data_IF_005409128982
#
_entry.id   IF_005409128982
#
_cell.length_a   1.000
_cell.length_b   1.000
_cell.length_c   1.000
_cell.angle_alpha   90.00
_cell.angle_beta   90.00
_cell.angle_gamma   90.00
#
_symmetry.space_group_name_H-M   'P 1'
#
loop_
_entity.id
_entity.type
_entity.pdbx_description
1 polymer ?
#
# COMPACT_ATOMS: atom_id res chain seq x y z
N UNK A 1 -0.68 14.87 31.24
CA UNK A 1 -2.50 14.96 29.70
C UNK A 1 -1.54 13.75 28.41
N UNK A 2 -2.05 12.88 28.76
CA UNK A 2 -1.61 12.17 27.40
C UNK A 2 -2.83 12.62 26.43
N UNK A 3 -1.94 13.06 25.43
CA UNK A 3 -2.65 13.26 24.26
C UNK A 3 -2.57 11.73 23.73
N UNK A 4 -4.21 10.62 23.79
CA UNK A 4 -4.30 10.00 22.87
C UNK A 4 -4.72 10.41 21.59
N UNK A 5 -3.68 10.74 20.82
CA UNK A 5 -4.10 10.56 19.16
C UNK A 5 -4.93 9.31 18.94
N UNK A 6 -5.79 8.88 19.16
CA UNK A 6 -6.08 7.63 18.32
C UNK A 6 -6.51 7.84 17.05
N UNK A 7 -5.09 7.53 16.27
CA UNK A 7 -4.69 7.81 15.33
C UNK A 7 -5.41 6.03 14.38
N UNK A 8 -7.01 6.24 13.80
CA UNK A 8 -7.29 5.09 13.74
C UNK A 8 -6.91 5.67 11.99
N UNK A 9 -5.82 4.10 12.22
CA UNK A 9 -5.39 4.29 10.72
C UNK A 9 -6.38 3.67 9.74
N UNK A 10 -6.66 4.87 8.98
CA UNK A 10 -7.72 4.49 8.19
C UNK A 10 -7.79 3.80 6.25
N UNK A 11 -7.97 2.60 6.79
CA UNK A 11 -8.40 1.33 5.51
C UNK A 11 -9.20 1.76 4.74
N UNK A 12 -8.87 2.50 3.55
CA UNK A 12 -9.42 2.61 2.35
C UNK A 12 -9.25 1.46 1.20
N UNK A 13 -10.75 1.07 0.70
CA UNK A 13 -10.25 -0.02 -0.40
C UNK A 13 -10.46 0.39 -1.75
N UNK A 14 -8.84 0.23 -2.85
CA UNK A 14 -8.75 0.66 -3.87
C UNK A 14 -10.54 0.68 -4.68
N UNK A 15 -10.96 -0.77 -4.58
CA UNK A 15 -12.62 -0.86 -4.92
C UNK A 15 -13.09 1.03 -4.75
N UNK A 16 -13.05 0.60 -3.17
CA UNK A 16 -14.29 1.94 -2.85
C UNK A 16 -13.61 3.34 -3.87
N UNK A 17 -11.89 3.39 -3.79
CA UNK A 17 -11.82 4.60 -4.38
C UNK A 17 -11.86 4.53 -6.12
N UNK A 18 -12.20 3.55 -5.99
CA UNK A 18 -12.50 3.43 -7.97
C UNK A 18 -13.75 3.66 -8.28
N UNK A 19 -14.80 2.94 -7.02
CA UNK A 19 -16.27 3.34 -7.68
C UNK A 19 -16.72 4.47 -7.17
N UNK A 20 -16.21 5.44 -5.92
CA UNK A 20 -17.14 6.63 -5.47
C UNK A 20 -16.52 8.16 -5.69
N UNK A 21 -14.95 7.58 -6.43
CA UNK A 21 -14.14 8.41 -6.53
C UNK A 21 -13.20 8.42 -8.04
N UNK A 22 -13.44 8.13 -8.85
CA UNK A 22 -12.74 7.33 -9.97
C UNK A 22 -11.34 7.32 -9.87
N UNK A 23 -11.06 6.45 -8.91
CA UNK A 23 -9.51 6.56 -8.75
C UNK A 23 -9.14 7.55 -8.01
N UNK A 24 -9.52 8.95 -7.71
CA UNK A 24 -8.70 9.70 -6.99
C UNK A 24 -8.65 9.62 -5.59
N UNK A 25 -7.70 9.24 -4.80
CA UNK A 25 -7.48 8.87 -3.80
C UNK A 25 -7.40 10.66 -2.99
N UNK A 26 -7.00 11.61 -3.69
CA UNK A 26 -7.48 12.98 -2.74
C UNK A 26 -8.54 13.48 -2.28
N UNK A 27 -9.67 12.90 -2.92
CA UNK A 27 -10.96 13.43 -2.86
C UNK A 27 -11.60 12.01 -2.10
N UNK A 28 -10.81 11.15 -1.80
CA UNK A 28 -11.81 10.08 -1.17
C UNK A 28 -11.15 10.89 0.03
N UNK A 29 -9.81 10.97 0.74
CA UNK A 29 -9.17 11.60 1.73
C UNK A 29 -10.21 12.99 2.25
N UNK A 30 -10.42 13.59 1.42
CA UNK A 30 -11.23 15.19 1.39
C UNK A 30 -12.37 14.72 1.74
N UNK A 31 -12.98 13.60 1.90
CA UNK A 31 -14.70 13.08 1.68
C UNK A 31 -14.81 13.15 3.29
N UNK A 32 -13.71 12.04 3.88
CA UNK A 32 -13.22 11.49 5.37
C UNK A 32 -13.04 12.58 6.04
N UNK A 33 -12.37 13.35 5.43
CA UNK A 33 -11.32 14.58 6.54
C UNK A 33 -9.92 13.94 7.01
N UNK A 34 -9.51 12.88 5.63
CA UNK A 34 -8.53 12.33 6.05
C UNK A 34 -6.95 12.90 6.17
N UNK A 35 -5.53 12.88 6.67
CA UNK A 35 -4.33 12.83 5.85
C UNK A 35 -3.56 11.55 5.89
N UNK A 36 -4.14 10.24 6.53
CA UNK A 36 -3.21 9.51 6.78
C UNK A 36 -4.18 8.30 6.38
N UNK A 37 -3.94 7.67 5.12
CA UNK A 37 -4.64 6.16 5.00
C UNK A 37 -3.66 5.18 4.59
N UNK A 38 -3.95 4.05 4.41
CA UNK A 38 -3.88 2.77 3.85
C UNK A 38 -4.93 2.30 2.69
N UNK A 39 -4.42 2.27 1.16
CA UNK A 39 -5.27 2.15 0.47
C UNK A 39 -4.97 0.25 0.19
N UNK A 40 -5.89 -0.04 0.30
CA UNK A 40 -5.80 -1.74 0.45
C UNK A 40 -6.59 -1.98 -1.14
N UNK A 41 -6.38 -3.71 -0.99
CA UNK A 41 -6.29 -4.70 -2.52
C UNK A 41 -6.52 -5.58 -2.25
N UNK A 42 -7.08 -6.63 -2.02
CA UNK A 42 -6.89 -8.43 -2.07
C UNK A 42 -6.26 -8.40 -3.50
N UNK A 43 -5.59 -9.31 -3.65
CA UNK A 43 -5.48 -9.92 -4.90
C UNK A 43 -5.42 -11.66 -4.96
N UNK A 44 -5.68 -12.21 -6.32
CA UNK A 44 -5.78 -13.69 -6.33
C UNK A 44 -4.88 -13.93 -7.27
N UNK A 45 -3.61 -14.42 -6.80
CA UNK A 45 -2.78 -14.79 -8.39
C UNK A 45 -2.75 -16.46 -8.04
N UNK A 46 -3.29 -17.35 -9.46
CA UNK A 46 -2.51 -18.64 -10.00
C UNK A 46 -1.12 -18.81 -10.40
N UNK A 47 -0.48 -19.05 -9.04
CA UNK A 47 0.64 -19.25 -9.75
C UNK A 47 0.87 -20.64 -10.32
N UNK A 48 1.01 -20.06 -11.80
CA UNK A 48 1.15 -21.35 -12.56
C UNK A 48 3.04 -22.20 -12.26
N UNK A 49 2.35 -23.74 -12.37
CA UNK A 49 3.90 -24.29 -12.46
C UNK A 49 4.55 -23.49 -12.90
N UNK A 50 5.61 -23.55 -12.60
CA UNK A 50 7.04 -22.99 -13.02
C UNK A 50 7.47 -24.28 -14.17
N UNK A 51 7.50 -23.91 -15.18
CA UNK A 51 7.32 -25.09 -16.71
C UNK A 51 6.83 -23.63 -17.86
N UNK A 52 7.52 -23.31 -18.07
CA UNK A 52 8.78 -23.25 -19.19
C UNK A 52 9.57 -22.16 -19.14
N UNK A 53 10.90 -22.04 -18.62
CA UNK A 53 12.18 -21.86 -19.14
C UNK A 53 13.58 -22.27 -17.82
N UNK A 54 13.67 -23.08 -17.84
CA UNK A 54 15.26 -23.55 -17.25
C UNK A 54 16.05 -23.05 -16.05
N UNK A 55 15.65 -23.87 -15.05
CA UNK A 55 16.85 -24.66 -14.42
C UNK A 55 16.17 -25.31 -13.60
N UNK A 56 16.95 -26.83 -13.06
CA UNK A 56 16.46 -27.35 -12.28
C UNK A 56 16.74 -27.10 -10.83
N UNK A 57 16.07 -26.55 -10.13
CA UNK A 57 16.15 -26.21 -8.26
C UNK A 57 15.29 -25.69 -7.56
N UNK A 58 13.51 -24.87 -8.40
CA UNK A 58 12.95 -24.04 -8.00
C UNK A 58 11.79 -25.05 -8.00
N UNK A 59 11.32 -25.92 -7.11
CA UNK A 59 10.16 -26.12 -6.84
C UNK A 59 9.38 -24.94 -6.09
N UNK A 60 8.91 -24.00 -7.14
CA UNK A 60 7.44 -23.18 -6.55
C UNK A 60 6.16 -24.01 -6.60
N UNK A 61 5.49 -24.55 -5.42
CA UNK A 61 4.42 -24.98 -5.61
C UNK A 61 3.39 -24.47 -6.33
N UNK A 62 2.76 -24.86 -7.65
CA UNK A 62 1.30 -24.27 -7.74
C UNK A 62 0.31 -24.35 -7.45
N UNK A 63 0.04 -23.57 -7.28
CA UNK A 63 -1.31 -23.37 -6.58
C UNK A 63 -1.82 -21.72 -6.80
N UNK A 64 -3.12 -21.11 -6.27
CA UNK A 64 -3.81 -20.03 -6.25
C UNK A 64 -3.05 -19.60 -4.89
N UNK A 65 -2.47 -18.38 -4.67
CA UNK A 65 -1.85 -17.37 -3.66
C UNK A 65 -2.87 -16.18 -3.82
N UNK A 66 -3.17 -15.55 -2.13
CA UNK A 66 -3.68 -14.89 -2.23
C UNK A 66 -2.75 -13.73 -1.19
N UNK A 67 -3.01 -12.30 -2.16
CA UNK A 67 -2.46 -11.56 -1.45
C UNK A 67 -2.83 -9.98 -0.52
N UNK A 68 -2.93 -9.68 0.48
CA UNK A 68 -3.66 -8.62 0.58
C UNK A 68 -2.30 -7.12 1.00
N UNK A 69 -2.92 -6.20 -0.10
CA UNK A 69 -1.84 -5.38 -0.55
C UNK A 69 -1.93 -4.49 0.01
N UNK A 70 -1.40 -3.12 0.77
CA UNK A 70 -1.70 -2.40 1.72
C UNK A 70 -0.69 -1.03 1.00
N UNK A 71 -1.11 0.13 0.38
CA UNK A 71 -0.13 1.17 0.42
C UNK A 71 -0.31 2.34 0.98
N UNK A 72 0.02 2.85 2.25
CA UNK A 72 0.37 3.74 3.03
C UNK A 72 0.30 5.10 2.74
N UNK A 73 -0.13 6.18 2.50
CA UNK A 73 -0.14 7.27 2.30
C UNK A 73 -0.26 8.13 3.72
N UNK A 74 0.78 8.51 3.85
CA UNK A 74 0.98 9.41 5.65
C UNK A 74 1.55 10.84 5.35
N UNK A 75 1.02 11.81 6.33
CA UNK A 75 1.48 13.22 6.56
C UNK A 75 2.00 13.36 7.98
N UNK A 76 1.30 11.98 8.55
CA UNK A 76 1.88 12.55 10.16
C UNK A 76 2.68 11.48 10.50
N UNK A 77 3.30 10.36 10.15
CA UNK A 77 4.60 9.67 10.50
C UNK A 77 5.72 9.62 10.03
N UNK A 78 6.67 9.50 11.21
CA UNK A 78 8.08 9.38 10.74
C UNK A 78 8.61 7.71 10.18
N UNK A 79 7.63 6.63 10.85
CA UNK A 79 8.51 5.70 10.65
C UNK A 79 7.11 4.42 10.00
N UNK A 80 7.61 3.40 8.94
CA UNK A 80 6.52 2.91 8.60
C UNK A 80 5.58 1.56 9.66
N UNK A 81 6.81 1.17 10.88
CA UNK A 81 6.47 -0.04 11.60
C UNK A 81 5.31 0.16 12.15
N UNK A 82 4.62 0.80 13.03
CA UNK A 82 3.37 0.91 13.76
C UNK A 82 2.59 0.11 12.10
N UNK A 83 2.35 1.35 11.40
CA UNK A 83 1.68 0.98 10.24
C UNK A 83 1.29 -0.63 9.66
N UNK A 84 2.82 -1.02 9.54
CA UNK A 84 3.11 -1.91 9.03
C UNK A 84 2.46 -3.16 10.06
N UNK A 85 2.72 -3.28 11.45
CA UNK A 85 1.90 -3.83 12.01
C UNK A 85 0.46 -4.18 12.39
N UNK A 86 -0.03 -3.20 12.13
CA UNK A 86 -1.64 -2.23 12.04
C UNK A 86 -2.00 -3.03 10.91
N UNK A 87 -1.55 -3.25 9.48
CA UNK A 87 -1.82 -3.85 8.11
C UNK A 87 -1.98 -4.97 8.70
N UNK A 88 -0.78 -5.59 8.90
CA UNK A 88 -0.40 -7.27 8.92
C UNK A 88 -1.74 -7.84 9.97
N UNK A 89 -2.33 -7.53 11.25
CA UNK A 89 -3.26 -7.87 11.80
C UNK A 89 -4.32 -7.71 11.07
N UNK A 90 -4.88 -7.07 10.08
CA UNK A 90 -5.85 -6.49 9.05
C UNK A 90 -5.96 -7.61 8.05
N UNK A 91 -5.01 -8.15 8.15
CA UNK A 91 -5.28 -9.31 6.41
C UNK A 91 -5.64 -9.91 7.01
N UNK A 92 -6.78 -10.33 6.04
CA UNK A 92 -7.42 -11.74 6.06
C UNK A 92 -6.70 -12.86 5.91
N UNK A 93 -7.13 -14.19 6.79
CA UNK A 93 -6.93 -15.18 6.88
C UNK A 93 -6.22 -15.71 5.85
N UNK A 94 -5.38 -16.43 5.19
CA UNK A 94 -4.75 -17.19 4.08
C UNK A 94 -4.09 -16.55 3.24
N UNK A 95 -3.94 -14.82 3.23
CA UNK A 95 -3.52 -13.90 2.51
C UNK A 95 -2.10 -13.34 3.24
N UNK A 96 -1.37 -13.42 1.99
CA UNK A 96 -0.05 -12.90 2.19
C UNK A 96 0.25 -11.55 2.50
N UNK A 97 0.39 -10.21 3.74
CA UNK A 97 0.14 -9.40 3.46
C UNK A 97 1.56 -8.67 2.72
N UNK A 98 1.46 -7.85 2.32
CA UNK A 98 2.48 -6.46 1.58
C UNK A 98 2.12 -5.25 1.58
N UNK A 99 3.05 -4.96 2.13
CA UNK A 99 2.50 -3.53 2.67
C UNK A 99 4.31 -2.74 2.42
N UNK A 100 4.05 -1.51 1.58
CA UNK A 100 4.16 0.10 1.14
C UNK A 100 3.86 0.71 1.93
N UNK A 101 5.16 1.88 2.13
CA UNK A 101 4.93 3.01 2.95
C UNK A 101 5.44 4.48 1.95
N UNK A 102 4.39 5.87 1.96
CA UNK A 102 4.98 6.64 1.39
C UNK A 102 4.66 8.07 1.97
N UNK A 103 5.83 8.52 2.74
CA UNK A 103 5.59 9.61 3.57
C UNK A 103 5.44 10.85 3.01
N UNK A 104 3.76 11.30 2.26
CA UNK A 104 4.05 12.40 1.96
C UNK A 104 4.49 13.53 2.04
N UNK A 105 4.73 13.67 3.42
CA UNK A 105 5.51 14.72 3.84
C UNK A 105 7.07 15.17 3.55
N UNK A 106 7.35 14.17 2.69
CA UNK A 106 8.63 14.09 2.83
C UNK A 106 9.22 14.37 1.26
N UNK A 107 8.01 14.38 0.48
CA UNK A 107 7.99 15.00 -0.94
C UNK A 107 8.89 15.80 -1.20
N UNK A 108 9.55 15.76 -1.87
CA UNK A 108 10.99 17.00 -2.49
C UNK A 108 11.90 17.28 -1.68
N UNK A 109 11.90 16.18 -0.90
CA UNK A 109 13.55 15.62 0.26
C UNK A 109 13.98 14.77 -0.84
N UNK A 110 15.60 14.97 0.01
CA UNK A 110 16.48 13.08 -0.58
C UNK A 110 15.77 11.92 0.32
N UNK A 111 15.22 12.16 1.65
CA UNK A 111 14.26 11.32 1.95
C UNK A 111 13.42 10.88 1.88
N UNK A 112 12.86 11.30 1.05
CA UNK A 112 11.28 10.78 -0.03
C UNK A 112 11.49 9.35 -0.92
N UNK A 113 10.52 8.77 -0.80
CA UNK A 113 10.58 7.65 -1.56
C UNK A 113 9.28 6.44 -1.17
N UNK A 114 9.21 5.40 -2.20
CA UNK A 114 8.61 4.68 -1.60
C UNK A 114 9.26 3.25 -0.82
N UNK A 115 8.59 2.95 0.40
CA UNK A 115 9.05 1.83 1.31
C UNK A 115 8.39 0.37 1.58
N UNK A 116 8.94 -0.42 0.79
CA UNK A 116 8.12 -1.96 0.64
C UNK A 116 9.11 -2.37 1.79
N UNK A 117 8.14 -3.02 2.86
CA UNK A 117 8.27 -4.08 3.69
C UNK A 117 9.29 -5.31 2.87
N UNK A 118 9.95 -5.66 4.31
CA UNK A 118 10.65 -7.37 3.83
C UNK A 118 10.03 -8.11 3.64
N UNK A 119 10.00 -9.31 2.51
CA UNK A 119 8.64 -10.43 2.58
C UNK A 119 10.08 -11.28 1.46
N UNK A 120 9.11 -12.26 1.74
CA UNK A 120 9.62 -13.56 0.65
C UNK A 120 9.00 -13.97 -0.38
N UNK A 121 8.71 -12.89 -1.37
CA UNK A 121 7.84 -12.67 -2.17
C UNK A 121 9.19 -12.16 -3.14
N UNK A 122 9.19 -12.66 -4.61
CA UNK A 122 9.93 -11.89 -5.69
C UNK A 122 9.55 -10.56 -5.87
N UNK A 123 10.72 -9.84 -6.07
CA UNK A 123 10.62 -8.14 -6.09
C UNK A 123 9.63 -7.56 -7.30
N UNK A 124 9.81 -7.88 -8.76
CA UNK A 124 8.84 -7.96 -9.88
C UNK A 124 7.58 -8.14 -9.17
N UNK A 125 7.26 -8.85 -8.41
CA UNK A 125 5.68 -9.16 -8.78
C UNK A 125 5.28 -8.36 -7.19
N UNK A 126 6.11 -7.96 -6.23
CA UNK A 126 5.63 -7.34 -5.34
C UNK A 126 5.55 -5.48 -5.79
N UNK A 127 6.65 -5.32 -6.57
CA UNK A 127 6.39 -4.13 -7.47
C UNK A 127 5.38 -3.71 -8.29
N UNK A 128 5.17 -5.19 -8.63
CA UNK A 128 3.84 -4.94 -9.64
C UNK A 128 2.52 -4.47 -9.19
N UNK A 129 2.27 -5.64 -8.22
CA UNK A 129 1.04 -5.56 -7.13
C UNK A 129 0.91 -4.13 -6.29
N UNK A 130 2.53 -3.44 -6.28
CA UNK A 130 2.04 -2.17 -5.40
C UNK A 130 2.24 -1.03 -6.40
N UNK A 131 2.58 -1.11 -7.69
CA UNK A 131 2.27 -0.38 -8.61
C UNK A 131 1.42 -0.23 -8.93
N UNK A 132 0.46 -1.09 -9.02
CA UNK A 132 -0.92 -1.28 -9.90
C UNK A 132 -1.69 0.05 -8.73
N UNK A 133 -2.09 -0.41 -7.13
CA UNK A 133 -2.76 0.51 -6.18
C UNK A 133 -1.91 1.77 -6.43
N UNK A 134 -0.78 2.37 -7.02
CA UNK A 134 -0.39 3.44 -6.52
C UNK A 134 -0.95 4.23 -8.14
N UNK A 135 -1.26 3.86 -9.15
CA UNK A 135 -1.74 4.02 -10.43
C UNK A 135 -3.46 4.30 -10.47
N UNK A 136 -3.64 2.97 -10.33
CA UNK A 136 -5.43 2.88 -9.73
C UNK A 136 -5.61 4.09 -8.75
N UNK A 137 -5.37 4.19 -7.45
CA UNK A 137 -5.43 5.64 -6.44
C UNK A 137 -4.99 6.79 -7.12
N UNK A 138 -4.43 6.65 -8.11
CA UNK A 138 -3.78 8.37 -8.38
C UNK A 138 -2.54 8.82 -7.60
N UNK A 139 -2.21 8.20 -6.82
CA UNK A 139 -0.87 8.48 -5.39
C UNK A 139 -0.54 9.08 -5.56
N UNK A 140 0.59 9.41 -7.14
CA UNK A 140 1.62 10.46 -7.31
C UNK A 140 0.93 11.49 -7.14
N UNK A 141 -0.36 11.53 -7.89
CA UNK A 141 -1.04 12.99 -7.85
C UNK A 141 -1.20 13.71 -6.26
N UNK A 142 -1.97 12.68 -5.30
CA UNK A 142 -2.59 13.06 -4.16
C UNK A 142 -1.43 13.29 -2.90
N UNK A 143 -0.47 12.47 -3.44
CA UNK A 143 0.67 12.90 -2.74
C UNK A 143 1.73 14.38 -3.15
N UNK A 144 1.33 14.58 -4.32
CA UNK A 144 1.63 16.12 -4.73
C UNK A 144 0.86 17.02 -4.14
N UNK A 145 -0.04 16.81 -4.01
CA UNK A 145 -1.03 17.67 -3.68
C UNK A 145 -1.71 17.92 -1.62
N UNK A 146 -1.22 16.74 -1.21
CA UNK A 146 -0.78 16.74 0.45
C UNK A 146 0.53 17.37 0.64
N UNK A 147 0.90 17.55 -0.02
CA UNK A 147 2.39 18.33 -0.13
C UNK A 147 2.48 19.69 -0.02
N UNK A 148 1.70 20.05 -1.41
CA UNK A 148 1.53 21.51 -1.31
C UNK A 148 0.62 21.92 -0.08
N UNK A 149 -0.14 21.62 0.32
CA UNK A 149 -1.13 21.86 1.33
C UNK A 149 -0.26 22.09 3.08
N UNK A 150 1.15 21.33 3.16
CA UNK A 150 2.14 21.23 4.19
C UNK A 150 2.20 22.70 4.03
N UNK A 151 2.97 23.02 2.68
CA UNK A 151 4.08 24.26 2.43
C UNK A 151 3.16 25.68 2.90
N UNK A 152 2.19 25.63 3.32
CA UNK A 152 1.23 26.90 3.40
C UNK A 152 1.05 27.18 5.32
#
# INVERSE_FOLDING_TARGET
MSQETTSHTYFVSLASIMEHHDGNLAAAMKTDNLRNCIVTMPVIMNVGKAGDVGKAGDVVKAGAQNFFVGVAVTCDFDSPEALSDEFARHAPEGHIPIFAWIPANRFGNDDFGIFIDPNDCGETLVNGMVGEIIDQAQIEMTVTQLAETMAH
#
